data_IF_711430630448
#
_entry.id   IF_711430630448
#
_cell.length_a   1.000
_cell.length_b   1.000
_cell.length_c   1.000
_cell.angle_alpha   90.00
_cell.angle_beta   90.00
_cell.angle_gamma   90.00
#
_symmetry.space_group_name_H-M   'P 1'
#
loop_
_entity.id
_entity.type
_entity.pdbx_description
1 polymer ?
#
# COMPACT_ATOMS: atom_id res chain seq x y z
N UNK A 1 7.83 3.54 23.70
CA UNK A 1 7.66 3.29 22.17
C UNK A 1 8.66 2.58 21.78
N UNK A 2 8.25 1.33 20.97
CA UNK A 2 9.57 0.50 20.39
C UNK A 2 10.10 1.17 18.96
N UNK A 3 11.30 1.70 18.70
CA UNK A 3 11.99 2.36 17.68
C UNK A 3 12.25 0.87 16.44
N UNK A 4 12.59 1.40 15.29
CA UNK A 4 12.83 0.26 14.35
C UNK A 4 13.47 -0.54 14.49
N UNK A 5 14.80 0.05 15.04
CA UNK A 5 15.90 -0.43 15.45
C UNK A 5 15.41 -1.44 16.63
N UNK A 6 14.78 -1.48 17.45
CA UNK A 6 14.39 -1.93 18.91
C UNK A 6 13.95 -3.43 17.93
N UNK A 7 12.55 -3.28 17.47
CA UNK A 7 12.19 -4.50 16.68
C UNK A 7 12.80 -4.70 15.45
N UNK A 8 14.14 -5.16 15.26
CA UNK A 8 14.91 -5.36 14.33
C UNK A 8 15.98 -5.99 15.27
N UNK A 9 16.28 -5.20 16.25
CA UNK A 9 17.13 -6.41 17.34
C UNK A 9 15.94 -7.81 17.97
N UNK A 10 15.02 -7.58 18.27
CA UNK A 10 13.63 -8.26 18.22
C UNK A 10 14.09 -9.41 17.66
N UNK A 11 13.57 -9.07 16.25
CA UNK A 11 13.35 -9.94 14.78
C UNK A 11 14.60 -11.00 14.94
N UNK A 12 16.57 -10.01 15.19
CA UNK A 12 16.83 -10.96 14.96
C UNK A 12 17.09 -11.70 16.18
N UNK A 13 17.10 -11.48 17.52
CA UNK A 13 16.90 -12.13 18.51
C UNK A 13 15.79 -13.38 18.49
N UNK A 14 14.86 -13.08 17.83
CA UNK A 14 13.80 -14.35 17.78
C UNK A 14 14.09 -15.51 16.43
N UNK A 15 14.29 -14.93 15.48
CA UNK A 15 15.35 -15.75 14.19
C UNK A 15 16.45 -16.22 14.26
N UNK A 16 17.29 -15.59 15.02
CA UNK A 16 18.47 -16.03 14.89
C UNK A 16 19.34 -15.62 13.12
N UNK A 17 18.65 -15.06 12.55
CA UNK A 17 18.89 -14.30 11.61
C UNK A 17 19.27 -12.57 11.20
N UNK A 18 20.74 -12.39 10.74
CA UNK A 18 20.80 -11.28 10.76
C UNK A 18 19.62 -10.08 9.43
N UNK A 19 19.22 -8.74 10.17
CA UNK A 19 17.88 -8.47 9.47
C UNK A 19 18.47 -7.91 8.06
N UNK A 20 19.57 -7.40 7.89
CA UNK A 20 20.30 -6.69 6.73
C UNK A 20 20.48 -7.75 5.63
N UNK A 21 20.29 -9.33 6.01
CA UNK A 21 20.70 -9.93 4.67
C UNK A 21 19.20 -10.98 4.36
N UNK A 22 18.08 -10.91 5.70
CA UNK A 22 16.97 -11.45 5.86
C UNK A 22 16.11 -10.91 4.71
N UNK A 23 15.75 -11.73 3.76
CA UNK A 23 14.60 -11.07 2.53
C UNK A 23 13.12 -11.19 3.01
N UNK A 24 13.01 -12.19 3.71
CA UNK A 24 11.52 -11.35 4.73
C UNK A 24 11.70 -10.78 6.63
N UNK A 25 11.63 -9.38 6.49
CA UNK A 25 11.65 -8.88 7.82
C UNK A 25 10.18 -8.93 8.25
N UNK A 26 9.81 -9.16 9.29
CA UNK A 26 9.02 -9.56 10.60
C UNK A 26 8.63 -8.57 11.83
N UNK A 27 8.35 -7.45 11.38
CA UNK A 27 8.44 -5.99 12.34
C UNK A 27 6.67 -6.14 12.96
N UNK A 28 5.60 -6.67 12.52
CA UNK A 28 4.58 -6.98 12.96
C UNK A 28 4.42 -6.85 14.18
N UNK A 29 3.12 -6.60 14.43
CA UNK A 29 2.91 -6.58 16.39
C UNK A 29 3.81 -6.47 17.72
N UNK A 30 4.16 -5.54 17.23
CA UNK A 30 5.50 -5.05 18.08
C UNK A 30 5.03 -4.23 19.80
N UNK A 31 5.31 -4.94 20.79
CA UNK A 31 4.66 -4.71 21.68
C UNK A 31 5.79 -3.90 22.62
N UNK A 32 6.23 -2.38 22.82
CA UNK A 32 5.27 -1.77 22.76
C UNK A 32 5.04 -1.25 21.24
N UNK A 33 4.03 -0.59 21.23
CA UNK A 33 3.78 -0.98 18.92
C UNK A 33 5.03 0.78 18.62
N UNK A 34 5.14 0.13 17.53
CA UNK A 34 5.90 1.39 16.92
C UNK A 34 4.98 2.53 16.50
N UNK A 35 5.20 3.68 16.78
CA UNK A 35 4.75 4.99 16.27
C UNK A 35 5.26 5.45 15.46
N UNK A 36 6.81 5.74 14.94
CA UNK A 36 7.21 6.24 14.07
C UNK A 36 8.29 5.68 13.12
N UNK A 37 8.15 5.41 11.85
CA UNK A 37 9.14 4.98 11.15
C UNK A 37 10.82 5.27 11.41
N UNK A 38 11.56 4.92 11.73
CA UNK A 38 13.12 5.62 11.78
C UNK A 38 14.12 4.90 10.47
N UNK A 39 15.29 5.53 10.56
CA UNK A 39 16.06 5.23 9.40
C UNK A 39 17.00 3.84 9.64
N UNK A 40 16.69 3.37 10.90
CA UNK A 40 17.07 2.17 11.52
C UNK A 40 16.60 0.93 10.46
N UNK A 41 15.34 1.08 9.19
CA UNK A 41 14.80 0.41 8.41
C UNK A 41 15.74 0.23 7.00
N UNK A 42 16.81 1.52 7.00
CA UNK A 42 17.40 1.32 6.00
C UNK A 42 18.82 0.56 6.01
N UNK A 43 19.06 0.16 7.22
CA UNK A 43 20.12 -1.06 7.46
C UNK A 43 19.32 -2.75 6.51
N UNK A 44 18.31 -2.83 6.39
CA UNK A 44 17.54 -3.97 5.85
C UNK A 44 18.22 -4.00 4.09
N UNK A 45 19.09 -3.94 3.64
CA UNK A 45 20.28 -4.55 2.45
C UNK A 45 19.30 -5.23 1.36
N UNK A 46 19.63 -6.61 2.02
CA UNK A 46 18.73 -7.84 0.88
C UNK A 46 16.98 -8.10 1.52
N UNK A 47 16.30 -6.66 2.28
CA UNK A 47 15.19 -7.27 2.77
C UNK A 47 14.18 -7.08 1.64
N UNK A 48 13.41 -8.03 1.10
CA UNK A 48 12.51 -8.04 -0.25
C UNK A 48 10.83 -7.79 0.33
N UNK A 49 10.84 -8.61 1.56
CA UNK A 49 9.83 -8.15 2.00
C UNK A 49 9.66 -7.52 3.52
N UNK A 50 8.92 -6.41 3.78
CA UNK A 50 9.51 -6.09 4.94
C UNK A 50 7.53 -5.23 5.65
N UNK A 51 7.13 -6.34 6.92
CA UNK A 51 6.17 -6.77 7.47
C UNK A 51 6.14 -5.41 9.18
N UNK A 52 5.30 -4.44 8.64
CA UNK A 52 5.29 -3.25 9.87
C UNK A 52 3.60 -3.49 10.42
N UNK A 53 2.62 -4.07 9.76
CA UNK A 53 1.46 -4.21 10.32
C UNK A 53 1.08 -4.17 11.80
N UNK A 54 -0.25 -3.84 12.14
CA UNK A 54 -0.46 -3.97 13.55
C UNK A 54 0.70 -3.01 14.68
N UNK A 55 0.60 -1.73 13.76
CA UNK A 55 1.54 -1.08 14.82
C UNK A 55 0.52 0.08 14.99
N UNK A 56 1.43 1.01 15.22
CA UNK A 56 0.86 2.58 15.63
C UNK A 56 1.72 3.73 15.08
N UNK A 57 1.72 3.39 13.36
CA UNK A 57 2.58 4.15 12.87
C UNK A 57 2.01 5.44 12.16
N UNK A 58 2.14 6.79 12.20
CA UNK A 58 1.76 7.84 11.71
C UNK A 58 2.02 8.53 10.79
N UNK A 59 3.28 8.09 10.43
CA UNK A 59 4.47 8.77 9.22
C UNK A 59 5.41 8.06 9.08
N UNK A 60 5.54 7.98 7.82
CA UNK A 60 6.81 7.75 7.57
C UNK A 60 8.28 8.82 7.55
N UNK A 61 8.33 8.97 8.96
CA UNK A 61 9.72 9.70 9.35
C UNK A 61 10.77 10.37 8.81
N UNK A 62 11.35 9.24 7.54
CA UNK A 62 12.58 9.31 7.45
C UNK A 62 12.35 8.32 5.68
N UNK A 63 13.11 9.03 4.81
CA UNK A 63 13.01 8.49 3.37
C UNK A 63 13.64 6.72 4.10
N UNK A 64 13.08 5.89 2.95
CA UNK A 64 13.55 4.60 2.88
C UNK A 64 13.85 4.32 2.00
N UNK A 65 15.14 3.98 1.98
CA UNK A 65 16.21 3.38 1.03
C UNK A 65 16.74 2.03 1.46
N UNK A 66 15.71 1.25 0.40
CA UNK A 66 15.64 -0.25 0.49
C UNK A 66 15.46 -0.83 -1.00
N UNK A 67 16.45 -0.84 -1.53
CA UNK A 67 17.24 -1.15 -3.13
C UNK A 67 16.43 -2.32 -3.67
N UNK A 68 15.77 -3.37 -2.59
CA UNK A 68 15.58 -4.61 -3.11
C UNK A 68 14.30 -4.94 -2.51
N UNK A 69 13.40 -4.06 -2.12
CA UNK A 69 11.85 -3.95 -1.18
C UNK A 69 10.83 -4.06 -2.44
N UNK A 70 10.31 -5.59 -2.78
CA UNK A 70 9.23 -5.55 -3.48
C UNK A 70 8.08 -5.26 -2.82
N UNK A 71 7.56 -5.67 -1.45
CA UNK A 71 6.40 -6.00 -0.77
C UNK A 71 6.85 -5.43 0.72
N UNK A 72 5.73 -4.06 0.97
CA UNK A 72 5.75 -3.06 1.99
C UNK A 72 4.34 -3.42 2.39
N UNK A 73 4.29 -4.30 3.87
CA UNK A 73 3.11 -4.35 4.39
C UNK A 73 2.72 -3.06 5.88
N UNK A 74 2.04 -3.26 5.41
CA UNK A 74 1.74 -0.98 6.82
C UNK A 74 0.68 -1.06 6.89
N UNK A 75 -0.80 -2.08 7.34
CA UNK A 75 -1.65 -2.38 7.40
C UNK A 75 -2.17 -2.63 9.01
N UNK A 76 -3.18 -1.66 9.19
CA UNK A 76 -3.53 -1.47 10.43
C UNK A 76 -2.43 -0.99 11.26
N UNK A 77 -2.68 -0.25 10.88
CA UNK A 77 -1.29 1.46 11.35
C UNK A 77 -2.56 2.90 11.42
N UNK A 78 -2.02 3.89 11.69
CA UNK A 78 -2.70 5.34 11.65
C UNK A 78 -2.18 6.62 10.98
N UNK A 79 -2.20 5.71 9.74
CA UNK A 79 -0.86 6.55 8.49
C UNK A 79 -2.13 7.27 7.98
N UNK A 80 -1.78 8.75 7.83
CA UNK A 80 -2.53 9.76 6.84
C UNK A 80 -2.34 9.88 5.61
N UNK A 81 -1.02 9.93 5.45
CA UNK A 81 -0.58 10.42 4.24
C UNK A 81 0.50 9.19 3.85
N UNK A 82 1.13 9.21 2.65
CA UNK A 82 2.49 8.98 2.03
C UNK A 82 3.38 9.48 1.73
N UNK A 83 4.70 10.17 2.63
CA UNK A 83 6.11 10.83 2.24
C UNK A 83 6.61 10.11 1.95
N UNK A 84 7.83 10.85 1.66
CA UNK A 84 9.03 10.17 1.42
C UNK A 84 9.09 8.71 1.09
N UNK A 85 8.52 8.16 -0.38
CA UNK A 85 8.24 6.78 -0.84
C UNK A 85 9.19 6.82 -1.80
N UNK A 86 9.75 8.07 -2.72
CA UNK A 86 10.14 8.33 -3.68
C UNK A 86 11.50 7.43 -4.03
N UNK A 87 12.30 7.01 -3.08
CA UNK A 87 13.28 6.05 -3.45
C UNK A 87 12.87 4.67 -3.05
N UNK A 88 11.98 4.21 -3.09
CA UNK A 88 11.04 2.52 -3.18
C UNK A 88 10.20 2.65 -4.69
N UNK A 89 10.60 3.80 -5.39
CA UNK A 89 9.27 3.56 -6.47
C UNK A 89 9.62 2.85 -7.88
N UNK A 90 11.04 2.47 -7.71
CA UNK A 90 11.59 1.47 -8.43
C UNK A 90 12.07 0.41 -8.55
N UNK A 91 11.43 -0.31 -7.38
CA UNK A 91 11.56 -1.74 -6.87
C UNK A 91 10.22 -2.39 -6.09
N UNK A 92 9.21 -1.28 -5.74
CA UNK A 92 8.51 -1.60 -5.16
C UNK A 92 6.85 -2.19 -6.09
N UNK A 93 6.46 -3.59 -5.92
CA UNK A 93 5.97 -4.53 -6.28
C UNK A 93 4.28 -4.73 -5.88
N UNK A 94 4.52 -4.31 -4.31
CA UNK A 94 2.85 -4.52 -3.72
C UNK A 94 3.05 -3.46 -2.60
N UNK A 95 2.28 -2.91 -2.24
CA UNK A 95 1.90 -2.05 -1.09
C UNK A 95 0.34 -2.50 -0.44
N UNK A 96 0.33 -3.09 0.85
CA UNK A 96 -0.48 -3.63 1.95
C UNK A 96 -0.79 -2.66 3.02
N UNK A 97 -1.47 -1.27 2.42
CA UNK A 97 -2.18 -0.42 3.82
C UNK A 97 -3.22 -0.17 3.96
N UNK A 98 -3.72 -1.57 3.90
CA UNK A 98 -5.20 -1.53 4.01
C UNK A 98 -4.99 -1.12 5.58
N UNK A 99 -6.71 -0.97 6.42
CA UNK A 99 -6.80 -0.40 7.90
C UNK A 99 -6.11 1.21 8.68
N UNK A 100 -6.11 1.88 7.59
CA UNK A 100 -5.44 3.02 7.65
C UNK A 100 -6.21 4.59 7.98
N UNK A 101 -5.78 5.12 7.97
CA UNK A 101 -6.23 7.03 7.51
C UNK A 101 -6.06 7.60 6.57
N UNK A 102 -5.71 6.82 5.56
CA UNK A 102 -5.13 7.18 4.54
C UNK A 102 -6.18 8.20 3.48
N UNK A 103 -6.02 9.55 3.35
CA UNK A 103 -7.13 10.33 2.27
C UNK A 103 -6.84 10.86 1.56
N UNK A 104 -5.70 10.73 0.61
CA UNK A 104 -5.30 10.95 -0.38
C UNK A 104 -4.22 10.19 -0.75
N UNK A 105 -3.96 9.51 -2.21
CA UNK A 105 -3.15 8.84 -2.74
C UNK A 105 -1.56 9.71 -3.31
N UNK A 106 -1.45 11.16 -2.96
CA UNK A 106 -0.34 11.63 -3.21
C UNK A 106 0.73 10.72 -2.15
N UNK A 107 1.86 11.16 -3.66
CA UNK A 107 3.36 10.05 -2.87
C UNK A 107 3.58 9.02 -3.41
N UNK A 108 1.90 8.43 -4.42
CA UNK A 108 2.26 6.82 -4.90
C UNK A 108 2.78 7.40 -6.34
N UNK A 109 2.48 7.83 -6.87
CA UNK A 109 2.78 8.37 -8.47
C UNK A 109 4.30 8.15 -8.85
N UNK A 110 4.96 8.09 -8.14
CA UNK A 110 6.89 7.30 -8.29
C UNK A 110 6.82 6.13 -8.42
N UNK A 111 6.04 5.36 -7.60
CA UNK A 111 5.61 3.61 -7.54
C UNK A 111 5.49 3.15 -9.07
N UNK A 112 6.16 3.31 -10.00
CA UNK A 112 6.26 2.77 -11.35
C UNK A 112 6.01 1.11 -11.64
N UNK A 113 6.80 0.76 -10.62
CA UNK A 113 6.91 -0.84 -10.52
C UNK A 113 5.73 -1.48 -10.02
N UNK A 114 4.80 -0.85 -8.80
CA UNK A 114 2.96 -1.12 -8.15
C UNK A 114 2.72 -2.12 -9.27
N UNK A 115 2.47 -3.30 -8.65
CA UNK A 115 1.51 -4.38 -9.35
C UNK A 115 0.21 -4.25 -8.48
N UNK A 116 0.17 -4.28 -7.31
CA UNK A 116 -0.87 -4.74 -6.14
C UNK A 116 -0.97 -3.20 -4.97
N UNK A 117 -1.99 -2.96 -5.13
CA UNK A 117 -2.40 -2.25 -3.90
C UNK A 117 -3.44 -2.88 -3.25
N UNK A 118 -3.15 -2.57 -1.97
CA UNK A 118 -3.83 -2.79 -1.16
C UNK A 118 -4.65 -1.69 -0.07
N UNK A 119 -5.58 -1.65 0.16
CA UNK A 119 -5.69 -0.31 0.92
C UNK A 119 -7.54 -0.02 1.23
N UNK A 120 -8.00 -1.42 1.49
CA UNK A 120 -9.22 -1.07 2.34
C UNK A 120 -9.38 -0.93 3.33
N UNK A 121 -10.57 0.03 3.59
CA UNK A 121 -10.59 0.58 5.33
C UNK A 121 -9.65 1.83 5.36
N UNK A 122 -9.54 2.30 4.40
CA UNK A 122 -9.09 3.80 4.47
C UNK A 122 -9.82 5.07 4.32
N UNK A 123 -9.33 6.21 4.56
CA UNK A 123 -10.78 7.44 4.56
C UNK A 123 -10.52 8.39 3.04
N UNK A 124 -10.48 7.42 2.08
CA UNK A 124 -10.83 7.74 0.52
C UNK A 124 -11.93 8.23 0.44
N UNK A 125 -12.64 9.72 -0.03
CA UNK A 125 -13.67 9.88 -0.38
C UNK A 125 -13.72 10.20 -2.04
N UNK A 126 -13.01 10.16 -2.55
CA UNK A 126 -13.75 10.66 -4.02
C UNK A 126 -12.63 9.88 -4.93
N UNK A 127 -13.51 9.20 -5.96
CA UNK A 127 -12.72 9.02 -7.11
C UNK A 127 -11.47 9.23 -8.06
N UNK A 128 -11.69 10.12 -8.18
CA UNK A 128 -10.73 11.45 -8.50
C UNK A 128 -9.10 10.92 -8.25
N UNK A 129 -8.86 10.74 -6.55
CA UNK A 129 -7.90 10.76 -6.44
C UNK A 129 -7.05 8.53 -6.93
N UNK A 130 -7.96 8.51 -7.55
CA UNK A 130 -7.35 6.95 -8.32
C UNK A 130 -6.71 7.66 -9.74
N UNK A 131 -7.20 8.89 -10.28
CA UNK A 131 -6.24 8.90 -11.63
C UNK A 131 -4.99 9.29 -11.23
N UNK A 132 -4.71 9.58 -9.89
CA UNK A 132 -3.16 9.99 -9.59
C UNK A 132 -2.22 8.42 -9.67
N UNK A 133 -2.87 6.99 -10.01
CA UNK A 133 -2.56 5.81 -9.76
C UNK A 133 -2.71 6.08 -11.47
N UNK A 134 -2.74 6.60 -12.43
CA UNK A 134 -2.59 6.35 -13.66
C UNK A 134 -1.52 6.38 -14.02
N UNK A 135 -0.22 6.78 -13.27
CA UNK A 135 0.82 7.12 -13.32
C UNK A 135 1.60 5.34 -12.81
N UNK A 136 0.84 4.80 -12.55
CA UNK A 136 1.57 3.09 -12.30
C UNK A 136 0.48 2.50 -13.10
N UNK A 137 1.48 2.29 -14.58
CA UNK A 137 0.94 1.64 -15.65
C UNK A 137 0.95 0.06 -15.30
N UNK A 138 1.82 -0.31 -14.44
CA UNK A 138 1.93 -1.87 -13.85
C UNK A 138 1.00 -2.54 -12.41
N UNK A 139 -0.14 -1.21 -12.75
CA UNK A 139 -0.98 -1.75 -11.59
C UNK A 139 -1.93 -2.61 -12.23
N UNK A 140 -1.95 -3.87 -11.37
CA UNK A 140 -3.20 -4.97 -12.07
C UNK A 140 -3.89 -5.61 -10.72
N UNK A 141 -3.87 -4.87 -9.71
CA UNK A 141 -4.78 -5.67 -8.57
C UNK A 141 -5.06 -4.38 -7.65
N UNK A 142 -5.92 -4.29 -7.20
CA UNK A 142 -6.51 -3.06 -6.46
C UNK A 142 -7.98 -3.44 -5.34
N UNK A 143 -7.34 -3.08 -4.00
CA UNK A 143 -8.37 -3.50 -2.84
C UNK A 143 -8.78 -2.26 -2.09
N UNK A 144 -10.17 -1.66 -2.55
CA UNK A 144 -10.38 0.05 -2.10
C UNK A 144 -11.84 -0.48 -1.38
N UNK A 145 -12.01 -1.43 -0.81
CA UNK A 145 -13.38 -1.72 -0.24
C UNK A 145 -13.31 -1.45 1.27
N UNK A 146 -14.50 -0.58 1.79
CA UNK A 146 -13.95 -0.02 3.07
C UNK A 146 -13.80 1.58 3.26
N UNK A 147 -13.68 1.92 1.60
CA UNK A 147 -13.33 3.38 2.15
C UNK A 147 -14.47 4.32 1.71
N UNK A 148 -14.86 5.28 2.02
CA UNK A 148 -15.95 6.40 2.42
C UNK A 148 -16.41 6.58 0.78
N UNK A 149 -15.80 6.57 -0.02
CA UNK A 149 -16.06 6.25 -1.78
C UNK A 149 -17.30 5.73 -2.06
N UNK A 150 -17.11 4.28 -1.49
CA UNK A 150 -18.04 3.68 -1.76
C UNK A 150 -19.35 3.36 -0.77
N UNK A 151 -19.21 4.52 0.25
CA UNK A 151 -20.50 4.89 0.69
C UNK A 151 -21.59 5.31 -0.20
N UNK A 152 -22.91 4.26 0.00
CA UNK A 152 -23.95 5.05 -1.22
C UNK A 152 -24.11 4.25 -2.70
N UNK A 153 -23.36 3.23 -2.90
CA UNK A 153 -22.63 3.14 -4.21
C UNK A 153 -23.12 1.15 -4.35
N UNK A 154 -23.42 0.72 -5.28
CA UNK A 154 -23.78 -0.78 -5.36
C UNK A 154 -22.18 -1.23 -5.50
N UNK A 155 -21.88 -2.24 -5.25
CA UNK A 155 -20.43 -2.75 -5.89
C UNK A 155 -20.04 -3.26 -7.36
N UNK A 156 -21.24 -3.12 -8.33
CA UNK A 156 -21.09 -3.09 -9.55
C UNK A 156 -20.49 -1.64 -9.91
N UNK A 157 -21.40 -0.57 -9.40
CA UNK A 157 -21.16 0.81 -9.23
C UNK A 157 -19.70 1.04 -9.21
N UNK A 158 -19.34 1.10 -8.04
CA UNK A 158 -18.48 1.30 -7.37
C UNK A 158 -17.28 0.74 -8.56
N UNK A 159 -16.77 -0.91 -9.01
CA UNK A 159 -16.43 -1.15 -9.71
C UNK A 159 -16.35 -0.66 -10.77
N UNK A 160 -17.38 -0.26 -12.17
CA UNK A 160 -17.62 0.47 -12.89
C UNK A 160 -16.62 2.06 -12.86
N UNK A 161 -16.77 2.61 -11.47
CA UNK A 161 -16.24 3.85 -11.88
C UNK A 161 -14.95 4.39 -11.41
N UNK A 162 -14.33 2.78 -10.57
CA UNK A 162 -12.71 2.26 -10.64
C UNK A 162 -12.35 2.20 -11.79
N UNK A 163 -13.04 1.01 -12.86
CA UNK A 163 -12.80 0.89 -14.05
C UNK A 163 -12.53 2.18 -15.16
N UNK A 164 -13.51 3.34 -14.89
CA UNK A 164 -13.17 4.36 -15.66
C UNK A 164 -11.95 5.17 -15.21
N UNK A 165 -11.35 5.20 -14.32
CA UNK A 165 -10.44 5.85 -14.33
C UNK A 165 -9.03 4.89 -14.01
N UNK A 166 -9.48 3.92 -13.71
CA UNK A 166 -7.93 2.91 -14.04
C UNK A 166 -8.26 1.59 -15.31
N UNK A 167 -8.45 1.96 -16.06
CA UNK A 167 -8.93 0.61 -17.06
C UNK A 167 -8.07 -0.38 -17.36
N UNK A 168 -7.07 -0.58 -17.04
CA UNK A 168 -5.86 -1.72 -17.68
C UNK A 168 -6.00 -2.46 -15.59
N UNK A 169 -6.51 -2.04 -14.85
CA UNK A 169 -6.98 -2.92 -13.58
C UNK A 169 -7.48 -4.05 -14.07
N UNK A 170 -6.49 -5.45 -13.68
CA UNK A 170 -7.39 -6.74 -13.87
C UNK A 170 -8.10 -7.17 -13.18
N UNK A 171 -7.75 -6.73 -11.96
CA UNK A 171 -8.63 -7.14 -10.26
C UNK A 171 -8.89 -6.17 -9.42
N UNK A 172 -10.13 -6.21 -9.07
CA UNK A 172 -10.38 -5.01 -8.08
C UNK A 172 -12.13 -5.51 -7.27
N UNK A 173 -11.07 -5.19 -5.81
CA UNK A 173 -11.79 -5.46 -4.59
C UNK A 173 -11.44 -7.16 -4.09
N UNK A 174 -10.93 -7.99 -4.84
CA UNK A 174 -11.07 -9.48 -5.01
C UNK A 174 -11.32 -9.94 -6.02
N UNK A 175 -11.78 -9.52 -6.92
CA UNK A 175 -13.24 -9.57 -8.12
C UNK A 175 -12.01 -9.71 -9.14
N UNK A 176 -11.60 -10.55 -10.40
CA UNK A 176 -12.01 -10.28 -11.68
C UNK A 176 -12.65 -9.40 -12.51
N UNK A 177 -11.95 -8.71 -13.41
CA UNK A 177 -12.43 -7.59 -14.35
C UNK A 177 -12.80 -8.65 -15.33
N UNK A 178 -14.08 -8.47 -15.80
CA UNK A 178 -14.67 -8.82 -17.05
C UNK A 178 -15.26 -8.25 -18.01
N UNK A 179 -15.02 -8.35 -19.18
CA UNK A 179 -14.55 -7.61 -20.50
C UNK A 179 -16.17 -6.89 -20.30
N UNK A 180 -17.35 -7.55 -19.73
CA UNK A 180 -18.05 -6.99 -20.35
C UNK A 180 -17.99 -5.77 -18.92
N UNK A 181 -17.54 -5.47 -17.52
CA UNK A 181 -17.58 -4.34 -17.14
C UNK A 181 -16.81 -3.59 -17.41
N UNK A 182 -15.42 -3.86 -18.26
CA UNK A 182 -14.55 -3.03 -19.02
C UNK A 182 -15.48 -1.77 -20.15
N UNK A 183 -16.00 -2.91 -20.76
CA UNK A 183 -17.32 -2.32 -22.01
C UNK A 183 -18.01 -1.54 -21.24
N UNK A 184 -18.62 -1.44 -20.21
CA UNK A 184 -20.09 -0.90 -19.50
C UNK A 184 -18.91 0.80 -19.09
N UNK A 185 -18.20 0.13 -18.57
CA UNK A 185 -17.37 1.52 -17.86
C UNK A 185 -16.85 2.46 -18.78
N UNK A 186 -16.44 2.24 -20.54
CA UNK A 186 -15.99 2.94 -21.57
C UNK A 186 -16.92 3.21 -22.16
N UNK A 187 -18.23 2.67 -21.59
CA UNK A 187 -19.31 3.83 -22.69
C UNK A 187 -19.54 4.81 -21.88
N UNK A 188 -20.44 5.99 -22.68
CA UNK A 188 -20.76 7.17 -22.09
C UNK A 188 -21.99 6.98 -21.59
N UNK A 189 -22.38 7.72 -20.08
CA UNK A 189 -23.42 7.83 -19.65
C UNK A 189 -24.61 7.91 -20.37
N UNK A 190 -25.61 6.87 -20.50
CA UNK A 190 -26.69 6.75 -21.60
C UNK A 190 -27.49 8.01 -21.09
N UNK A 191 -27.67 8.74 -22.04
CA UNK A 191 -28.42 10.47 -21.62
C UNK A 191 -30.01 10.30 -21.37
#
# INVERSE_FOLDING_TARGET
MTTCGAAIKNFEAKTGEVAAEAKIVKLYCQVPPIAKMDGSLNNLAACEHLQLSTNAIDKFGVALSLPNLKILSVGRNVIKKFDKLDDLGDNLEELWCSYNQIQSLDGLSNLTNLQVLYMSNNQLKNFDELSKLSANPGLRDILLVGNPMYEGLEPTEAKIEVLRRLPNIAKIDGAMVLQSERDAAAAPPEE
#
